data_IF_975105074598
#
_entry.id   IF_975105074598
#
_cell.length_a   1.000
_cell.length_b   1.000
_cell.length_c   1.000
_cell.angle_alpha   90.00
_cell.angle_beta   90.00
_cell.angle_gamma   90.00
#
_symmetry.space_group_name_H-M   'P 1'
#
loop_
_entity.id
_entity.type
_entity.pdbx_description
1 polymer ?
#
# COMPACT_ATOMS: atom_id res chain seq x y z
N UNK A 1 29.60 12.21 11.48
CA UNK A 1 28.95 10.86 12.15
C UNK A 1 27.66 10.91 11.34
N UNK A 2 27.71 9.68 10.61
CA UNK A 2 26.52 9.95 10.09
C UNK A 2 25.50 8.64 11.07
N UNK A 3 24.97 8.85 11.82
CA UNK A 3 23.91 8.22 12.24
C UNK A 3 23.17 7.31 11.60
N UNK A 4 23.52 6.22 11.70
CA UNK A 4 22.54 4.88 11.00
C UNK A 4 21.22 5.33 11.27
N UNK A 5 20.93 5.66 10.09
CA UNK A 5 18.77 5.50 10.44
C UNK A 5 18.51 3.84 10.78
N UNK A 6 17.72 4.06 11.69
CA UNK A 6 17.48 2.28 12.49
C UNK A 6 16.88 2.28 10.96
N UNK A 7 16.93 0.62 10.44
CA UNK A 7 16.03 0.03 9.58
C UNK A 7 14.97 -0.30 10.14
N UNK A 8 14.28 0.05 11.65
CA UNK A 8 13.19 -0.46 11.84
C UNK A 8 11.98 -0.11 11.62
N UNK A 9 11.55 0.80 11.18
CA UNK A 9 10.26 1.13 10.23
C UNK A 9 9.93 0.33 9.40
N UNK A 10 8.41 -0.04 10.02
CA UNK A 10 7.73 -1.04 8.82
C UNK A 10 7.35 -0.40 7.52
N UNK A 11 6.87 -0.90 6.90
CA UNK A 11 6.38 -0.19 5.22
C UNK A 11 4.66 -0.36 5.73
N UNK A 12 4.03 0.54 5.16
CA UNK A 12 2.44 0.33 4.73
C UNK A 12 2.77 0.31 3.48
N UNK A 13 2.40 -0.55 2.49
CA UNK A 13 2.29 -0.41 0.75
C UNK A 13 0.80 0.02 0.41
N UNK A 14 0.15 0.59 -0.25
CA UNK A 14 -1.19 0.63 -0.57
C UNK A 14 -1.31 0.32 -1.96
N UNK A 15 -2.40 -0.64 -2.03
CA UNK A 15 -2.66 -1.14 -3.48
C UNK A 15 -3.84 -0.50 -4.04
N UNK A 16 -3.60 0.20 -4.94
CA UNK A 16 -5.18 0.62 -5.87
C UNK A 16 -4.91 1.18 -7.31
N UNK A 17 -5.54 1.24 -8.07
CA UNK A 17 -5.81 1.80 -9.23
C UNK A 17 -6.76 2.43 -10.28
N UNK A 18 -7.81 3.14 -9.49
CA UNK A 18 -8.83 4.30 -10.21
C UNK A 18 -8.53 5.42 -9.04
N UNK A 19 -9.11 6.78 -10.16
CA UNK A 19 -8.78 7.74 -9.45
C UNK A 19 -10.43 7.93 -8.24
N UNK A 20 -10.94 7.14 -8.09
CA UNK A 20 -12.32 7.14 -7.31
C UNK A 20 -11.95 6.46 -5.76
N UNK A 21 -10.80 5.24 -6.06
CA UNK A 21 -10.92 4.69 -5.46
C UNK A 21 -9.38 5.80 -4.47
N UNK A 22 -9.01 6.18 -5.29
CA UNK A 22 -7.86 7.12 -4.14
C UNK A 22 -8.35 7.77 -3.30
N UNK A 23 -9.57 8.98 -3.96
CA UNK A 23 -10.48 9.67 -3.34
C UNK A 23 -11.03 9.34 -2.06
N UNK A 24 -11.76 7.27 -2.50
CA UNK A 24 -13.04 7.13 -1.41
C UNK A 24 -12.30 6.18 -0.70
N UNK A 25 -11.28 5.89 -1.07
CA UNK A 25 -10.37 4.61 -0.01
C UNK A 25 -9.28 4.62 0.25
N UNK A 26 -8.74 5.27 -0.16
CA UNK A 26 -6.71 5.72 -0.50
C UNK A 26 -6.72 6.68 0.90
N UNK A 27 -7.21 7.88 0.52
CA UNK A 27 -6.81 9.33 0.89
C UNK A 27 -7.55 8.94 2.51
N UNK A 28 -8.67 8.27 2.86
CA UNK A 28 -8.96 7.92 4.29
C UNK A 28 -8.05 7.45 5.27
N UNK A 29 -7.45 6.09 4.98
CA UNK A 29 -6.57 5.44 5.03
C UNK A 29 -5.43 6.43 5.67
N UNK A 30 -4.92 7.14 4.39
CA UNK A 30 -3.67 7.50 4.12
C UNK A 30 -3.79 8.33 5.60
N UNK A 31 -4.98 9.35 5.33
CA UNK A 31 -4.98 10.03 6.52
C UNK A 31 -5.06 9.72 8.13
N UNK A 32 -5.32 8.92 8.27
CA UNK A 32 -5.23 8.23 9.94
C UNK A 32 -3.90 7.67 9.79
N UNK A 33 -3.07 7.42 8.83
CA UNK A 33 -1.49 6.60 9.10
C UNK A 33 -0.33 7.73 8.74
N UNK A 34 -0.95 9.08 8.54
CA UNK A 34 -0.15 10.61 9.00
C UNK A 34 -0.25 10.86 10.15
N UNK A 35 -1.50 10.83 10.53
CA UNK A 35 -1.98 10.67 11.93
C UNK A 35 -0.99 10.04 13.07
N UNK A 36 -0.78 9.01 12.49
CA UNK A 36 -0.19 7.25 13.62
C UNK A 36 1.14 8.28 13.48
N UNK A 37 1.91 8.28 12.27
CA UNK A 37 3.48 8.69 11.95
C UNK A 37 3.69 10.02 13.18
N UNK A 38 3.14 11.31 12.52
CA UNK A 38 2.86 12.19 13.77
C UNK A 38 3.57 11.63 15.12
N UNK A 39 1.95 11.21 15.82
CA UNK A 39 2.10 10.03 17.00
C UNK A 39 3.66 9.75 17.09
N UNK A 40 3.99 8.73 16.56
CA UNK A 40 5.40 8.13 16.14
C UNK A 40 6.40 8.91 16.72
N UNK A 41 6.70 10.04 15.84
CA UNK A 41 7.92 10.94 15.82
C UNK A 41 7.58 11.51 17.01
N UNK A 42 6.42 12.39 17.10
CA UNK A 42 6.35 13.05 18.61
C UNK A 42 6.68 12.08 20.22
N UNK A 43 6.55 10.47 19.86
CA UNK A 43 6.66 9.94 20.95
C UNK A 43 8.68 8.81 20.43
N UNK A 44 9.79 9.80 19.88
CA UNK A 44 10.77 9.18 19.50
C UNK A 44 10.49 8.02 19.08
N UNK A 45 9.64 7.55 18.12
CA UNK A 45 9.29 5.98 17.77
C UNK A 45 9.42 6.37 16.17
N UNK A 46 9.74 5.36 15.69
CA UNK A 46 10.13 5.22 13.84
C UNK A 46 8.58 5.42 13.16
N UNK A 47 8.63 6.11 12.37
CA UNK A 47 7.60 6.00 11.29
C UNK A 47 7.49 5.35 10.01
N UNK A 48 6.30 4.88 10.05
CA UNK A 48 6.07 4.05 9.24
C UNK A 48 6.55 4.53 7.63
N UNK A 49 6.80 3.87 6.38
CA UNK A 49 7.55 4.52 5.49
C UNK A 49 6.06 3.96 4.72
N UNK A 50 5.46 4.98 4.25
CA UNK A 50 4.27 5.32 3.29
C UNK A 50 4.37 4.62 1.59
N UNK A 51 3.86 3.70 1.06
CA UNK A 51 4.08 3.78 -0.31
C UNK A 51 2.66 3.43 -0.63
N UNK A 52 2.44 4.20 -1.87
CA UNK A 52 1.59 3.86 -2.98
C UNK A 52 2.15 3.07 -4.24
N UNK A 53 1.33 2.09 -4.93
CA UNK A 53 1.45 1.41 -6.08
C UNK A 53 0.15 1.27 -6.52
N UNK A 54 0.87 2.21 -7.63
CA UNK A 54 -0.91 1.72 -8.53
C UNK A 54 -0.56 0.91 -9.66
N UNK A 55 -1.46 -0.27 -9.83
CA UNK A 55 -1.58 -2.12 -10.27
C UNK A 55 -2.39 -1.54 -12.02
N UNK A 56 -1.91 -2.17 -13.13
CA UNK A 56 -2.34 -2.13 -14.42
C UNK A 56 -3.69 -2.29 -14.00
N UNK A 57 -4.61 -1.43 -14.29
CA UNK A 57 -6.15 -1.45 -15.22
C UNK A 57 -6.67 -0.87 -16.35
N UNK A 58 -7.39 -1.46 -16.82
CA UNK A 58 -8.34 -1.42 -18.27
C UNK A 58 -8.63 -0.24 -17.95
N UNK A 59 -9.78 0.69 -17.12
CA UNK A 59 -10.35 1.61 -16.30
C UNK A 59 -9.60 2.67 -15.74
N UNK A 60 -8.11 2.48 -15.86
CA UNK A 60 -7.18 3.59 -15.42
C UNK A 60 -7.03 4.85 -16.09
N UNK A 61 -7.30 6.27 -15.84
CA UNK A 61 -7.23 7.57 -16.56
C UNK A 61 -6.24 8.10 -17.34
N UNK A 62 -4.90 7.05 -16.20
CA UNK A 62 -3.29 7.43 -16.10
C UNK A 62 -3.20 9.04 -15.08
N UNK A 63 -4.21 9.85 -14.79
CA UNK A 63 -4.44 10.46 -13.96
C UNK A 63 -3.61 10.40 -12.52
N UNK A 64 -3.93 9.10 -12.05
CA UNK A 64 -3.96 8.41 -10.66
C UNK A 64 -2.12 8.89 -9.47
N UNK A 65 -1.55 8.77 -10.78
CA UNK A 65 -0.35 9.41 -10.29
C UNK A 65 -0.31 10.46 -9.71
N UNK A 66 -0.39 11.32 -11.00
CA UNK A 66 -0.58 13.14 -10.65
C UNK A 66 -1.45 13.27 -9.40
N UNK A 67 -2.23 12.71 -9.26
CA UNK A 67 -3.25 13.28 -8.06
C UNK A 67 -3.13 12.65 -6.60
N UNK A 68 -2.41 11.84 -6.29
CA UNK A 68 -1.57 10.92 -5.27
C UNK A 68 -0.37 11.75 -5.10
N UNK A 69 0.16 12.52 -5.81
CA UNK A 69 1.38 13.01 -6.10
C UNK A 69 1.04 14.07 -5.77
N UNK A 70 0.26 14.76 -5.82
CA UNK A 70 0.07 16.33 -5.06
C UNK A 70 -0.80 16.49 -3.88
N UNK A 71 -1.14 15.41 -3.29
CA UNK A 71 -0.90 15.32 -1.87
C UNK A 71 0.36 15.71 -1.22
N UNK A 72 1.20 14.89 -1.21
CA UNK A 72 3.00 15.03 -0.25
C UNK A 72 3.08 14.25 0.67
N UNK A 73 1.98 13.21 0.95
CA UNK A 73 2.20 12.68 1.70
C UNK A 73 3.02 11.24 1.61
N UNK A 74 3.20 10.76 0.50
CA UNK A 74 3.95 9.72 0.00
C UNK A 74 5.27 9.65 -0.24
N UNK A 75 6.12 8.24 0.65
CA UNK A 75 7.62 8.22 0.62
C UNK A 75 7.29 7.83 -0.69
N UNK A 76 6.96 7.16 -1.42
CA UNK A 76 7.28 6.46 -2.74
C UNK A 76 6.01 6.24 -3.33
N UNK A 77 5.81 6.43 -4.71
CA UNK A 77 4.51 6.29 -5.71
C UNK A 77 5.48 5.16 -6.90
N UNK A 78 4.55 4.56 -6.49
CA UNK A 78 4.58 3.50 -8.00
C UNK A 78 3.71 3.70 -9.12
N UNK A 79 4.27 4.17 -10.15
CA UNK A 79 2.79 4.34 -11.41
C UNK A 79 2.63 2.82 -12.06
N UNK A 80 1.89 2.54 -12.55
CA UNK A 80 0.97 1.38 -12.95
C UNK A 80 2.02 0.68 -13.84
N UNK A 81 2.30 1.21 -14.70
CA UNK A 81 3.30 1.15 -16.00
C UNK A 81 4.78 0.45 -15.69
N UNK A 82 4.94 1.05 -14.11
CA UNK A 82 6.17 0.35 -13.38
C UNK A 82 5.90 -1.29 -12.60
N UNK A 83 4.71 -1.40 -12.25
CA UNK A 83 3.80 -2.16 -11.60
C UNK A 83 4.93 -3.55 -11.21
N UNK A 84 5.04 -4.02 -12.61
CA UNK A 84 5.77 -5.33 -12.62
C UNK A 84 7.55 -5.18 -12.71
N UNK A 85 7.86 -4.29 -13.20
CA UNK A 85 9.28 -3.92 -12.46
C UNK A 85 9.34 -3.97 -11.33
N UNK A 86 8.68 -3.39 -10.77
CA UNK A 86 8.17 -3.60 -8.96
C UNK A 86 8.80 -5.46 -8.48
N UNK A 87 7.71 -5.86 -8.78
CA UNK A 87 7.27 -7.36 -8.76
C UNK A 87 8.84 -7.92 -9.21
N UNK A 88 9.55 -7.73 -9.91
CA UNK A 88 10.62 -8.58 -10.43
C UNK A 88 12.20 -7.81 -9.49
N UNK A 89 11.86 -7.02 -9.56
CA UNK A 89 13.42 -6.54 -8.66
C UNK A 89 13.05 -4.99 -7.94
N UNK A 90 12.19 -5.48 -6.72
CA UNK A 90 11.92 -4.20 -5.62
C UNK A 90 12.79 -3.33 -5.23
N UNK A 91 14.46 -3.87 -5.15
CA UNK A 91 15.38 -3.21 -5.07
C UNK A 91 15.71 -1.91 -6.00
N UNK A 92 15.18 -1.62 -7.15
CA UNK A 92 14.65 -0.39 -7.73
C UNK A 92 14.11 0.54 -7.57
N UNK A 93 13.62 0.27 -6.35
CA UNK A 93 12.76 1.34 -5.60
C UNK A 93 12.71 1.50 -4.66
N UNK A 94 14.49 1.76 -4.23
CA UNK A 94 14.96 1.89 -3.15
C UNK A 94 14.73 0.84 -1.92
N UNK A 95 15.27 1.18 -0.79
CA UNK A 95 15.56 0.36 0.31
C UNK A 95 14.21 0.03 1.27
N UNK A 96 13.82 -1.63 1.19
CA UNK A 96 12.43 -1.64 2.12
C UNK A 96 13.11 -1.98 3.07
N UNK A 97 12.00 -1.64 4.07
CA UNK A 97 11.69 -2.42 5.80
C UNK A 97 11.60 -3.76 5.74
N UNK A 98 12.24 -4.68 6.74
CA UNK A 98 12.26 -5.65 6.87
C UNK A 98 10.88 -5.92 7.40
N UNK A 99 10.12 -5.35 7.41
CA UNK A 99 8.45 -6.00 7.97
C UNK A 99 7.64 -4.89 7.39
N UNK A 100 6.71 -5.46 7.14
CA UNK A 100 5.44 -4.32 6.26
C UNK A 100 4.24 -4.86 6.10
N UNK A 101 2.89 -4.39 5.81
CA UNK A 101 1.70 -4.71 4.90
C UNK A 101 1.36 -4.42 3.77
N UNK A 102 0.98 -5.04 3.04
CA UNK A 102 0.50 -4.50 1.50
C UNK A 102 -0.82 -4.63 1.47
N UNK A 103 -1.54 -3.51 1.72
CA UNK A 103 -2.80 -3.43 2.15
C UNK A 103 -3.25 -2.86 0.48
N UNK A 104 -4.82 -3.61 0.47
CA UNK A 104 -5.14 -3.97 -0.80
C UNK A 104 -6.87 -2.99 -0.81
N UNK A 105 -6.69 -1.96 -1.53
CA UNK A 105 -7.93 -0.41 -1.72
C UNK A 105 -8.34 -0.77 -2.65
N UNK A 106 -8.27 -2.04 -4.18
CA UNK A 106 -8.46 -1.31 -5.29
C UNK A 106 -7.70 -1.87 -6.61
N UNK A 107 -8.36 -2.52 -7.43
CA UNK A 107 -7.51 -3.01 -8.58
C UNK A 107 -8.30 -4.64 -8.56
N UNK A 108 -7.33 -5.65 -8.58
CA UNK A 108 -7.26 -6.90 -8.91
C UNK A 108 -6.60 -7.63 -7.45
N UNK A 109 -7.18 -8.20 -6.22
CA UNK A 109 -6.44 -8.49 -5.26
C UNK A 109 -5.38 -10.06 -5.56
N UNK A 110 -5.34 -10.26 -6.75
CA UNK A 110 -3.85 -10.53 -7.09
C UNK A 110 -3.00 -10.13 -7.07
N UNK A 111 -2.62 -9.17 -7.71
CA UNK A 111 -1.46 -7.94 -7.78
C UNK A 111 -1.08 -7.83 -5.72
N UNK A 112 -2.26 -7.53 -5.13
CA UNK A 112 -1.95 -7.43 -3.60
C UNK A 112 -1.17 -8.64 -3.25
N UNK A 113 -2.20 -9.53 -3.37
CA UNK A 113 -1.27 -10.81 -2.70
C UNK A 113 0.28 -11.31 -3.72
N UNK A 114 0.35 -10.96 -4.54
CA UNK A 114 1.64 -11.38 -5.33
C UNK A 114 2.54 -10.18 -4.69
N UNK A 115 2.22 -9.04 -4.44
CA UNK A 115 3.50 -8.53 -4.40
C UNK A 115 3.53 -8.44 -2.60
N UNK A 116 2.75 -8.48 -1.76
CA UNK A 116 2.73 -8.68 -0.66
C UNK A 116 4.05 -10.13 -0.37
N UNK A 117 3.35 -11.50 -1.09
CA UNK A 117 4.48 -12.40 -1.09
C UNK A 117 6.15 -12.19 -1.75
N UNK A 118 6.15 -11.33 -2.50
CA UNK A 118 7.05 -10.40 -3.25
C UNK A 118 8.12 -9.76 -2.05
N UNK A 119 7.64 -8.80 -1.65
CA UNK A 119 8.28 -8.48 -0.09
C UNK A 119 8.76 -8.87 1.17
N UNK A 120 7.88 -10.33 1.14
CA UNK A 120 7.79 -10.95 2.32
C UNK A 120 7.55 -10.03 3.01
N UNK A 121 6.11 -9.60 3.03
CA UNK A 121 5.23 -8.78 4.03
C UNK A 121 3.78 -9.73 4.11
N UNK A 122 2.57 -8.89 5.27
CA UNK A 122 1.93 -9.68 5.10
C UNK A 122 0.62 -8.88 4.27
N UNK A 123 0.01 -9.74 3.52
CA UNK A 123 -1.62 -9.07 3.18
C UNK A 123 -2.45 -8.54 4.00
N UNK A 124 -3.50 -7.54 3.18
CA UNK A 124 -4.54 -7.02 4.22
C UNK A 124 -5.51 -6.92 3.17
N UNK A 125 -6.68 -7.24 2.60
CA UNK A 125 -7.19 -6.84 1.64
C UNK A 125 -9.03 -6.23 2.27
N UNK A 126 -9.28 -4.93 1.54
CA UNK A 126 -10.86 -4.81 1.87
C UNK A 126 -12.02 -5.23 0.63
N UNK A 127 -12.34 -5.36 1.18
CA UNK A 127 -13.69 -6.80 0.07
C UNK A 127 -14.99 -6.30 0.09
N UNK A 128 -15.37 -5.13 -1.20
CA UNK A 128 -16.22 -4.94 -1.32
C UNK A 128 -17.44 -6.39 -1.56
N UNK A 129 -17.44 -7.23 -2.45
CA UNK A 129 -17.72 -8.01 -3.36
C UNK A 129 -17.32 -9.36 -2.63
N UNK A 130 -16.51 -9.90 -2.88
CA UNK A 130 -15.85 -11.55 -2.53
C UNK A 130 -14.47 -10.58 -2.15
N UNK A 131 -13.62 -11.99 -1.23
CA UNK A 131 -12.29 -11.78 -0.82
C UNK A 131 -12.15 -13.15 -1.17
N UNK A 132 -11.42 -12.72 -2.66
CA UNK A 132 -10.41 -13.89 -3.08
C UNK A 132 -9.23 -14.41 -2.20
N UNK A 133 -8.91 -15.40 -2.51
CA UNK A 133 -7.66 -16.06 -1.50
C UNK A 133 -7.74 -15.52 -0.34
N UNK A 134 -8.69 -16.18 0.62
CA UNK A 134 -8.85 -15.52 2.10
C UNK A 134 -7.81 -16.07 3.01
N UNK A 135 -7.25 -17.75 2.25
CA UNK A 135 -5.90 -18.16 3.21
C UNK A 135 -4.95 -17.14 2.90
N UNK A 136 -4.48 -16.54 2.07
CA UNK A 136 -3.25 -16.11 2.12
C UNK A 136 -3.16 -14.14 2.65
N UNK A 137 -4.48 -13.56 3.02
CA UNK A 137 -5.09 -12.42 3.79
C UNK A 137 -4.51 -13.15 5.31
N UNK A 138 -3.57 -11.74 6.06
CA UNK A 138 -3.53 -11.36 7.48
C UNK A 138 -4.76 -11.31 7.81
N UNK A 139 -5.71 -10.40 7.10
CA UNK A 139 -7.09 -9.56 7.45
C UNK A 139 -7.68 -9.81 6.46
N UNK A 140 -8.96 -9.38 6.43
CA UNK A 140 -9.93 -9.43 5.69
C UNK A 140 -10.97 -8.18 6.11
N UNK A 141 -10.82 -6.44 5.64
CA UNK A 141 -11.95 -6.01 6.10
C UNK A 141 -12.87 -6.08 4.44
N UNK A 142 -14.28 -6.92 5.27
CA UNK A 142 -15.18 -7.06 4.27
C UNK A 142 -16.10 -5.90 4.75
N UNK A 143 -17.32 -5.29 3.47
CA UNK A 143 -18.01 -4.33 3.67
C UNK A 143 -19.25 -4.79 4.17
N UNK A 144 -19.19 -5.93 4.30
CA UNK A 144 -20.19 -6.78 5.50
C UNK A 144 -20.11 -8.19 5.48
N UNK A 145 -21.28 -9.09 6.43
CA UNK A 145 -21.16 -10.08 6.82
C UNK A 145 -20.83 -11.07 5.69
N UNK A 146 -21.48 -10.88 4.23
CA UNK A 146 -21.63 -11.78 3.09
C UNK A 146 -20.62 -12.00 2.31
N UNK A 147 -19.47 -10.88 1.90
CA UNK A 147 -18.83 -10.69 1.61
C UNK A 147 -17.40 -11.38 1.94
N UNK A 148 -17.50 -11.93 3.65
CA UNK A 148 -16.44 -12.23 4.80
C UNK A 148 -16.36 -14.27 4.68
N UNK A 149 -17.68 -14.41 4.25
CA UNK A 149 -18.00 -15.85 3.96
C UNK A 149 -18.04 -16.21 2.26
#
# INVERSE_FOLDING_TARGET
>A
MLTAISNDSAAVVIVSNGPGELSTWVKPVLDYLVEQNHKCINSNLPKYKLVLTLVPCPHATGQEFSVANDWQIFDLIIPAKRFLKLLFKPSLFGNWPKKGVVVFLGGDQFWNILLAKRLGYQSITYAEWIARWPRWNLHIAAMNEEVRN
#
